data_IF_241783602130
#
_entry.id   IF_241783602130
#
_cell.length_a   1.000
_cell.length_b   1.000
_cell.length_c   1.000
_cell.angle_alpha   90.00
_cell.angle_beta   90.00
_cell.angle_gamma   90.00
#
_symmetry.space_group_name_H-M   'P 1'
#
loop_
_entity.id
_entity.type
_entity.pdbx_description
1 polymer ?
#
# COMPACT_ATOMS: atom_id res chain seq x y z
N UNK A 1 -40.16 -52.32 -28.71
CA UNK A 1 -39.20 -52.68 -27.97
C UNK A 1 -38.58 -51.63 -27.05
N UNK A 2 -38.70 -51.98 -25.59
CA UNK A 2 -38.65 -51.25 -24.62
C UNK A 2 -37.13 -52.05 -24.18
N UNK A 3 -36.26 -51.03 -24.26
CA UNK A 3 -34.78 -51.59 -23.79
C UNK A 3 -34.80 -51.17 -21.95
N UNK A 4 -34.52 -51.52 -21.17
CA UNK A 4 -34.42 -50.59 -19.37
C UNK A 4 -32.93 -50.67 -19.01
N UNK A 5 -32.62 -49.56 -19.10
CA UNK A 5 -31.87 -48.92 -18.09
C UNK A 5 -31.24 -49.17 -16.83
N UNK A 6 -30.50 -50.09 -16.26
CA UNK A 6 -30.60 -50.59 -14.76
C UNK A 6 -29.70 -49.76 -14.03
N UNK A 7 -30.34 -49.02 -12.95
CA UNK A 7 -29.61 -48.56 -12.73
C UNK A 7 -28.83 -49.35 -11.04
N UNK A 8 -27.78 -49.19 -11.56
CA UNK A 8 -26.35 -50.11 -10.07
C UNK A 8 -26.42 -48.65 -8.59
N UNK A 9 -26.77 -49.72 -7.68
CA UNK A 9 -27.20 -49.08 -6.27
C UNK A 9 -25.46 -48.84 -6.01
N UNK A 10 -24.80 -47.73 -5.34
CA UNK A 10 -24.10 -47.73 -4.91
C UNK A 10 -23.83 -47.85 -3.45
N UNK A 11 -23.29 -49.24 -3.02
CA UNK A 11 -23.29 -49.53 -1.18
C UNK A 11 -22.45 -48.26 -0.21
N UNK A 12 -22.72 -47.49 0.29
CA UNK A 12 -21.49 -46.59 0.91
C UNK A 12 -21.71 -47.71 1.95
N UNK A 13 -20.41 -47.33 2.65
CA UNK A 13 -19.21 -48.10 3.54
C UNK A 13 -20.27 -46.63 5.24
N UNK A 14 -20.89 -47.57 6.23
CA UNK A 14 -20.88 -47.04 7.29
C UNK A 14 -19.87 -47.48 8.31
N UNK A 15 -18.95 -46.47 8.43
CA UNK A 15 -18.50 -46.33 9.33
C UNK A 15 -18.45 -45.99 10.67
N UNK A 16 -18.61 -47.52 11.43
CA UNK A 16 -19.18 -47.51 13.13
C UNK A 16 -18.14 -47.05 13.86
N UNK A 17 -18.25 -45.94 14.69
CA UNK A 17 -17.47 -45.72 15.79
C UNK A 17 -18.01 -46.23 16.83
N UNK A 18 -16.88 -47.24 17.56
CA UNK A 18 -17.07 -47.72 18.61
C UNK A 18 -16.65 -46.97 20.00
N UNK A 19 -17.07 -45.85 20.83
CA UNK A 19 -16.38 -45.39 21.69
C UNK A 19 -15.55 -46.09 22.64
N UNK A 20 -14.39 -45.46 23.07
CA UNK A 20 -13.49 -46.23 24.02
C UNK A 20 -13.63 -45.69 25.30
N UNK A 21 -13.64 -46.42 26.44
CA UNK A 21 -14.05 -45.64 27.60
C UNK A 21 -12.81 -44.63 28.14
N UNK A 22 -13.18 -43.54 27.99
CA UNK A 22 -12.42 -42.46 28.96
C UNK A 22 -12.29 -42.92 30.28
N UNK A 23 -10.53 -43.46 30.69
CA UNK A 23 -10.45 -43.81 32.14
C UNK A 23 -9.89 -42.35 32.72
N UNK A 24 -11.02 -41.46 33.67
CA UNK A 24 -10.76 -40.21 34.60
C UNK A 24 -9.62 -40.83 35.44
N UNK A 25 -8.55 -40.57 35.13
CA UNK A 25 -7.61 -40.42 36.64
C UNK A 25 -7.99 -38.96 36.88
N UNK A 26 -8.49 -39.12 37.98
CA UNK A 26 -8.07 -37.53 38.90
C UNK A 26 -6.69 -37.32 39.23
N UNK A 27 -6.11 -36.34 38.24
CA UNK A 27 -4.68 -35.92 38.76
C UNK A 27 -5.06 -34.45 39.30
N UNK A 28 -5.17 -34.33 40.14
CA UNK A 28 -5.22 -32.44 41.15
C UNK A 28 -4.32 -31.66 40.67
N UNK A 29 -4.38 -30.79 40.10
CA UNK A 29 -3.53 -30.10 39.37
C UNK A 29 -3.11 -29.21 40.48
N UNK A 30 -1.72 -29.27 40.75
CA UNK A 30 -0.72 -28.26 41.76
C UNK A 30 -0.61 -27.24 41.14
N UNK A 31 -1.62 -25.88 41.54
CA UNK A 31 -1.50 -25.04 40.95
C UNK A 31 0.02 -23.98 41.66
N UNK A 32 0.86 -24.24 40.53
CA UNK A 32 1.62 -23.30 40.15
C UNK A 32 1.38 -22.07 39.77
N UNK A 33 1.37 -21.01 41.15
CA UNK A 33 1.05 -19.59 40.92
C UNK A 33 2.15 -18.96 39.78
N UNK A 34 2.10 -19.25 38.62
CA UNK A 34 2.55 -18.89 37.78
C UNK A 34 2.15 -17.42 37.57
N UNK A 35 3.02 -16.68 38.12
CA UNK A 35 3.55 -15.01 38.83
C UNK A 35 3.07 -14.09 37.05
N UNK A 36 1.50 -13.46 37.10
CA UNK A 36 1.51 -12.93 36.23
C UNK A 36 2.61 -11.35 36.24
N UNK A 37 3.11 -12.00 34.92
CA UNK A 37 3.59 -11.48 33.92
C UNK A 37 3.23 -10.47 32.90
N UNK A 38 2.87 -9.75 33.71
CA UNK A 38 2.22 -8.66 32.64
C UNK A 38 2.85 -7.93 31.91
N UNK A 39 2.17 -8.03 30.33
CA UNK A 39 3.08 -7.89 29.31
C UNK A 39 3.41 -6.43 29.79
N UNK A 40 4.80 -5.75 29.99
CA UNK A 40 4.75 -4.52 29.16
C UNK A 40 4.77 -4.56 28.02
N UNK A 41 3.98 -3.46 27.83
CA UNK A 41 3.28 -3.03 26.48
C UNK A 41 4.80 -2.08 26.63
N UNK A 42 5.64 -2.83 25.70
CA UNK A 42 7.11 -2.18 24.85
C UNK A 42 6.10 -1.31 23.86
N UNK A 43 5.98 0.27 24.20
CA UNK A 43 4.92 1.37 23.39
C UNK A 43 6.37 1.47 22.45
N UNK A 44 6.10 0.44 20.99
CA UNK A 44 7.31 1.13 19.67
C UNK A 44 6.95 2.52 19.77
N UNK A 45 8.38 2.79 18.12
CA UNK A 45 8.70 3.91 18.15
C UNK A 45 7.92 4.08 16.73
N UNK A 46 7.12 4.58 16.44
CA UNK A 46 6.72 5.44 14.58
C UNK A 46 7.81 6.23 14.11
N UNK A 47 8.23 6.03 13.05
CA UNK A 47 9.43 6.31 12.57
C UNK A 47 9.20 6.33 10.78
N UNK A 48 9.52 6.99 9.90
CA UNK A 48 9.29 6.59 8.63
C UNK A 48 10.32 7.71 7.71
N UNK A 49 11.69 7.28 7.17
CA UNK A 49 12.69 7.88 6.76
C UNK A 49 12.55 8.12 5.15
N UNK A 50 12.53 9.34 4.43
CA UNK A 50 12.65 9.46 3.47
C UNK A 50 14.14 8.51 2.85
N UNK A 51 13.87 8.13 1.50
CA UNK A 51 15.21 7.72 0.82
C UNK A 51 15.25 8.50 -0.41
N UNK A 52 14.89 8.01 -1.48
CA UNK A 52 14.47 8.88 -2.86
C UNK A 52 13.15 8.77 -3.39
N UNK A 53 12.96 9.62 -4.65
CA UNK A 53 12.00 9.84 -5.58
C UNK A 53 12.30 8.33 -6.62
N UNK A 54 11.48 7.04 -6.49
CA UNK A 54 11.25 6.24 -7.98
C UNK A 54 10.98 6.66 -9.44
N UNK A 55 9.81 7.80 -9.27
CA UNK A 55 9.13 8.13 -10.35
C UNK A 55 9.25 9.51 -10.35
N UNK A 56 8.96 10.44 -11.07
CA UNK A 56 8.59 12.00 -11.61
C UNK A 56 9.66 12.55 -10.39
N UNK A 57 10.66 13.10 -10.69
CA UNK A 57 11.75 13.69 -9.96
C UNK A 57 11.04 14.77 -9.90
N UNK A 58 11.73 16.20 -9.13
CA UNK A 58 11.30 17.26 -8.36
C UNK A 58 11.11 18.08 -9.75
N UNK A 59 10.26 18.69 -9.82
CA UNK A 59 10.23 19.88 -10.88
C UNK A 59 10.13 19.21 -12.12
N UNK A 60 9.66 17.67 -12.70
CA UNK A 60 9.13 17.39 -13.83
C UNK A 60 8.27 18.11 -14.35
N UNK A 61 8.52 18.36 -15.51
CA UNK A 61 7.24 18.69 -16.79
C UNK A 61 6.21 17.91 -17.01
N UNK A 62 5.10 17.80 -16.59
CA UNK A 62 3.93 16.93 -17.20
C UNK A 62 3.10 18.38 -18.06
N UNK A 63 1.80 17.51 -18.39
CA UNK A 63 1.11 17.67 -19.61
C UNK A 63 -0.19 17.96 -18.59
N UNK A 64 -0.76 19.10 -18.87
CA UNK A 64 -2.12 19.19 -18.74
C UNK A 64 -3.37 18.17 -18.14
N UNK A 65 -3.47 17.66 -17.35
CA UNK A 65 -4.75 16.42 -17.15
C UNK A 65 -3.86 15.25 -16.64
N UNK A 66 -2.40 15.29 -17.13
CA UNK A 66 -1.89 13.81 -17.04
C UNK A 66 -1.91 12.88 -16.10
N UNK A 67 -2.23 11.68 -15.92
CA UNK A 67 -1.90 11.18 -14.90
C UNK A 67 -0.34 10.36 -14.62
N UNK A 68 -0.01 11.13 -13.15
CA UNK A 68 0.99 10.99 -12.86
C UNK A 68 1.11 9.78 -11.23
N UNK A 69 2.02 8.74 -11.87
CA UNK A 69 2.27 7.69 -11.01
C UNK A 69 3.70 7.92 -9.99
N UNK A 70 3.30 8.61 -9.11
CA UNK A 70 4.33 9.12 -8.02
C UNK A 70 4.65 7.98 -7.22
N UNK A 71 5.90 7.76 -6.71
CA UNK A 71 6.64 6.76 -5.73
C UNK A 71 7.55 7.03 -5.35
N UNK A 72 7.44 6.84 -3.75
CA UNK A 72 9.07 7.33 -2.62
C UNK A 72 9.35 5.71 -2.48
N UNK A 73 11.06 5.65 -2.38
CA UNK A 73 11.46 4.84 -1.40
C UNK A 73 11.50 5.01 -0.09
N UNK A 74 11.10 4.34 0.82
CA UNK A 74 11.05 5.15 2.67
C UNK A 74 11.10 3.73 3.28
N UNK A 75 11.77 4.24 4.27
CA UNK A 75 12.72 3.38 5.81
C UNK A 75 11.33 3.35 6.52
N UNK A 76 11.33 2.33 7.23
CA UNK A 76 10.67 2.26 8.88
C UNK A 76 11.83 2.42 9.56
N UNK A 77 12.57 3.29 10.04
CA UNK A 77 13.37 3.39 11.13
C UNK A 77 13.03 3.43 12.60
N UNK A 78 12.01 3.18 12.45
CA UNK A 78 11.19 3.03 14.04
C UNK A 78 11.04 1.45 14.11
N UNK A 79 10.32 0.85 15.72
CA UNK A 79 10.47 -0.09 16.03
C UNK A 79 9.17 -0.59 16.12
N UNK A 80 8.29 -0.01 15.75
CA UNK A 80 6.85 -0.70 14.80
C UNK A 80 6.74 -1.23 13.95
N UNK A 81 5.83 -2.27 13.43
CA UNK A 81 6.03 -2.54 12.34
C UNK A 81 4.75 -2.42 11.21
N UNK A 82 4.76 -1.44 10.36
CA UNK A 82 3.42 -0.70 9.11
C UNK A 82 2.95 -1.75 9.06
N UNK A 83 1.63 -2.38 9.39
CA UNK A 83 0.38 -3.24 8.86
C UNK A 83 -1.17 -2.83 8.28
N UNK A 84 -2.03 -3.45 8.83
CA UNK A 84 -3.40 -3.07 8.85
C UNK A 84 -3.41 -1.82 9.71
N UNK A 85 -4.37 -0.62 8.95
CA UNK A 85 -4.99 0.28 9.97
C UNK A 85 -3.88 1.88 10.02
N UNK A 86 -2.65 1.65 9.29
CA UNK A 86 -1.49 2.48 8.84
C UNK A 86 -2.08 3.39 7.45
N UNK A 87 -1.55 4.71 7.42
CA UNK A 87 -2.27 5.19 6.24
C UNK A 87 -1.14 6.02 5.69
N UNK A 88 -0.97 6.53 4.06
CA UNK A 88 -0.32 7.65 4.05
C UNK A 88 -1.44 8.87 3.64
N UNK A 89 -1.07 9.78 3.96
CA UNK A 89 -2.36 11.32 4.44
C UNK A 89 -2.07 12.40 3.10
N UNK A 90 -2.81 12.77 2.52
CA UNK A 90 -2.04 13.90 1.99
C UNK A 90 -2.17 15.12 3.10
N UNK A 91 -1.42 16.20 2.65
CA UNK A 91 -1.06 17.15 3.73
C UNK A 91 -1.75 18.94 3.29
N UNK A 92 -2.82 18.85 3.54
CA UNK A 92 -3.51 20.20 3.27
C UNK A 92 -4.32 19.91 1.84
N UNK A 93 -4.71 20.72 1.42
CA UNK A 93 -5.45 21.03 0.30
C UNK A 93 -4.47 21.19 -0.98
N UNK A 94 -4.66 20.78 -2.24
CA UNK A 94 -3.84 21.21 -3.50
C UNK A 94 -4.48 20.77 -4.64
N UNK A 95 -4.59 21.23 -5.81
CA UNK A 95 -4.91 21.34 -7.13
C UNK A 95 -4.78 19.81 -7.91
N UNK A 96 -3.85 19.22 -7.15
CA UNK A 96 -3.57 17.55 -7.74
C UNK A 96 -4.67 16.77 -7.56
N UNK A 97 -5.85 16.36 -8.71
CA UNK A 97 -6.98 15.46 -8.18
C UNK A 97 -6.20 13.91 -8.02
N UNK A 98 -6.76 13.48 -6.86
CA UNK A 98 -6.47 12.35 -6.33
C UNK A 98 -6.88 11.61 -4.86
N UNK A 99 -6.38 10.51 -4.23
CA UNK A 99 -7.07 10.14 -2.71
C UNK A 99 -6.37 11.35 -1.82
N UNK A 100 -7.79 11.27 -0.75
CA UNK A 100 -6.85 12.11 0.25
C UNK A 100 -5.89 11.14 1.68
N UNK A 101 -6.34 9.79 1.30
CA UNK A 101 -5.76 9.00 1.95
C UNK A 101 -5.54 7.63 0.98
N UNK A 102 -4.74 6.66 1.67
CA UNK A 102 -4.25 5.67 1.52
C UNK A 102 -3.70 4.45 2.02
N UNK A 103 -4.04 3.17 2.10
CA UNK A 103 -3.45 2.04 2.93
C UNK A 103 -1.99 1.97 2.74
N UNK A 104 -1.28 1.93 3.76
CA UNK A 104 0.00 2.12 3.61
C UNK A 104 0.46 0.70 3.22
N UNK A 105 1.55 0.89 2.68
CA UNK A 105 1.87 -0.59 2.36
C UNK A 105 2.82 -1.18 3.45
N UNK A 106 2.56 -2.36 4.00
CA UNK A 106 3.41 -3.30 5.29
C UNK A 106 4.97 -3.00 5.02
N UNK A 107 5.69 -2.65 6.12
CA UNK A 107 7.08 -2.87 6.32
C UNK A 107 6.98 -2.86 7.77
N UNK A 108 8.02 -3.59 8.11
CA UNK A 108 8.79 -4.33 9.32
C UNK A 108 9.47 -3.49 9.96
N UNK A 109 9.68 -3.11 10.87
CA UNK A 109 10.90 -2.12 11.81
C UNK A 109 12.46 -2.21 10.90
N UNK A 110 12.92 -1.55 10.77
CA UNK A 110 14.40 -1.56 9.92
C UNK A 110 13.84 -1.86 8.31
N UNK A 111 12.77 -2.31 7.73
CA UNK A 111 12.68 -2.91 6.38
C UNK A 111 12.23 -1.11 5.72
N UNK A 112 12.36 -1.52 4.14
CA UNK A 112 11.83 -0.27 3.09
C UNK A 112 10.99 -1.08 2.86
N UNK A 113 9.95 0.30 2.16
CA UNK A 113 8.78 0.18 1.67
C UNK A 113 8.60 0.88 0.22
N UNK A 114 7.53 0.66 -0.62
CA UNK A 114 7.26 1.70 -1.28
C UNK A 114 6.50 2.39 -0.93
N UNK A 115 6.06 3.82 -0.89
CA UNK A 115 5.01 4.43 -1.29
C UNK A 115 4.44 5.19 -2.66
N UNK A 116 2.84 5.08 -2.59
CA UNK A 116 2.84 4.80 -4.21
C UNK A 116 1.22 5.85 -4.05
N UNK A 117 1.34 7.01 -4.85
CA UNK A 117 0.31 7.82 -5.13
C UNK A 117 0.01 8.08 -6.36
N UNK A 118 -1.42 7.48 -6.81
CA UNK A 118 -2.17 8.25 -8.22
C UNK A 118 -2.55 9.48 -7.98
N UNK A 119 -2.09 10.79 -9.19
CA UNK A 119 -2.34 11.75 -9.20
C UNK A 119 -2.78 12.36 -10.79
N UNK A 120 -3.99 13.58 -10.95
CA UNK A 120 -3.81 14.20 -11.70
C UNK A 120 -3.53 15.14 -12.26
N UNK A 121 -2.69 15.88 -12.88
CA UNK A 121 -1.94 16.77 -13.11
C UNK A 121 -3.34 17.94 -13.60
N UNK A 122 -3.63 19.26 -12.94
CA UNK A 122 -4.22 20.42 -13.19
C UNK A 122 -4.22 20.47 -14.96
N UNK A 123 -5.23 21.36 -15.14
CA UNK A 123 -5.55 21.58 -16.35
C UNK A 123 -4.69 23.07 -16.83
N UNK A 124 -4.98 23.92 -15.76
CA UNK A 124 -3.87 25.00 -15.67
C UNK A 124 -2.62 24.99 -15.93
N UNK A 125 -1.73 25.55 -16.62
CA UNK A 125 -0.54 25.79 -16.64
C UNK A 125 0.27 26.14 -15.38
N UNK A 126 1.33 26.04 -14.88
CA UNK A 126 1.75 26.22 -13.37
C UNK A 126 3.25 25.11 -12.80
N UNK A 127 3.58 25.70 -11.25
CA UNK A 127 4.04 24.69 -10.44
C UNK A 127 3.04 24.12 -9.30
N UNK A 128 2.84 23.04 -9.12
CA UNK A 128 2.24 22.15 -8.40
C UNK A 128 2.90 21.36 -7.32
N UNK A 129 2.27 21.47 -6.41
CA UNK A 129 3.00 20.68 -5.40
C UNK A 129 1.75 19.85 -4.04
N UNK A 130 1.99 18.56 -3.95
CA UNK A 130 1.20 17.91 -2.87
C UNK A 130 2.22 17.33 -2.03
N UNK A 131 2.03 17.51 -0.88
CA UNK A 131 2.28 16.49 0.20
C UNK A 131 1.86 15.46 1.22
N UNK A 132 2.63 14.38 1.33
CA UNK A 132 2.14 13.63 2.11
C UNK A 132 2.97 12.92 3.27
N UNK A 133 2.34 12.14 4.31
CA UNK A 133 2.80 11.73 5.44
C UNK A 133 1.93 10.28 5.93
N UNK A 134 2.97 9.28 6.45
CA UNK A 134 2.16 8.58 7.24
C UNK A 134 1.71 8.50 8.57
N UNK A 135 0.45 7.78 8.89
CA UNK A 135 -0.39 8.08 9.89
C UNK A 135 -0.92 6.81 10.38
N UNK A 136 -0.57 6.45 11.74
CA UNK A 136 -0.76 5.27 12.43
C UNK A 136 -2.36 5.33 13.44
N UNK A 137 -2.53 3.90 13.50
CA UNK A 137 -4.03 3.53 13.59
C UNK A 137 -4.48 4.39 14.70
N UNK A 138 -4.00 5.03 15.38
CA UNK A 138 -3.95 6.13 16.40
C UNK A 138 -4.46 7.16 16.09
N UNK A 139 -4.05 7.83 14.67
CA UNK A 139 -4.26 8.90 14.25
C UNK A 139 -3.20 9.68 13.96
N UNK A 140 -2.01 9.60 14.42
CA UNK A 140 -1.01 9.91 14.98
C UNK A 140 -0.23 10.25 13.31
N UNK A 141 -0.03 11.34 12.86
CA UNK A 141 0.90 11.52 11.93
C UNK A 141 2.61 11.50 12.50
N UNK A 142 3.54 10.24 11.74
CA UNK A 142 4.74 10.07 11.85
C UNK A 142 5.86 10.35 10.48
N UNK A 143 6.89 10.21 10.88
CA UNK A 143 7.86 10.08 10.09
C UNK A 143 7.94 11.16 8.81
N UNK A 144 8.69 11.28 7.92
CA UNK A 144 8.97 12.13 7.00
C UNK A 144 8.38 12.83 6.21
N UNK A 145 7.43 13.86 5.76
CA UNK A 145 6.93 14.49 4.46
C UNK A 145 7.53 14.38 3.59
N UNK A 146 6.99 13.59 2.91
CA UNK A 146 6.92 13.44 1.32
C UNK A 146 6.47 14.24 0.23
N UNK A 147 6.78 14.33 -0.70
CA UNK A 147 5.95 15.40 -1.64
C UNK A 147 6.83 15.18 -3.43
N UNK A 148 5.30 15.83 -3.98
CA UNK A 148 5.68 15.50 -5.50
C UNK A 148 5.57 17.05 -6.03
N UNK A 149 6.49 17.52 -6.57
CA UNK A 149 6.53 18.82 -7.15
C UNK A 149 6.35 18.62 -8.82
N UNK A 150 5.82 19.23 -9.45
CA UNK A 150 5.54 19.07 -11.11
C UNK A 150 5.33 20.74 -11.86
N UNK A 151 5.68 20.68 -12.95
CA UNK A 151 5.41 21.76 -13.44
C UNK A 151 4.28 21.87 -14.46
N UNK A 152 3.00 21.63 -14.88
CA UNK A 152 2.27 21.67 -15.68
C UNK A 152 2.66 23.08 -16.87
N UNK A 153 2.92 22.00 -17.85
CA UNK A 153 3.26 23.22 -19.24
C UNK A 153 2.54 22.84 -20.04
N UNK A 154 2.28 23.73 -21.38
CA UNK A 154 1.76 23.11 -22.56
C UNK A 154 2.89 22.58 -23.45
N UNK A 155 2.68 21.21 -24.48
CA UNK A 155 4.19 21.01 -25.39
C UNK A 155 4.45 22.32 -26.06
N UNK A 156 5.73 22.58 -26.28
CA UNK A 156 6.45 23.77 -27.27
C UNK A 156 6.50 23.14 -28.75
N UNK A 157 5.87 23.72 -29.86
CA UNK A 157 5.70 22.99 -30.78
C UNK A 157 7.39 22.88 -31.41
N UNK A 158 7.31 21.82 -32.13
CA UNK A 158 8.83 21.77 -32.50
C UNK A 158 8.66 22.52 -33.73
N UNK A 159 9.68 23.61 -34.47
CA UNK A 159 8.97 24.24 -35.72
C UNK A 159 9.53 23.16 -37.01
N UNK A 160 8.45 23.14 -37.27
CA UNK A 160 8.48 22.01 -38.52
C UNK A 160 9.61 22.89 -39.60
N UNK A 161 10.49 22.27 -39.83
CA UNK A 161 11.87 22.70 -41.04
C UNK A 161 11.06 22.96 -42.39
N UNK A 162 10.91 23.99 -43.14
CA UNK A 162 9.88 24.26 -44.37
C UNK A 162 11.32 24.03 -44.85
N UNK A 163 11.16 22.80 -46.17
CA UNK A 163 12.34 22.69 -47.01
C UNK A 163 12.54 23.59 -47.94
N UNK A 164 13.39 24.27 -47.91
CA UNK A 164 13.95 25.43 -49.20
C UNK A 164 13.78 24.58 -50.12
N UNK A 165 12.60 25.30 -51.18
CA UNK A 165 12.89 24.71 -52.37
C UNK A 165 13.88 25.58 -53.63
N UNK A 166 14.81 25.08 -53.63
CA UNK A 166 15.93 25.72 -54.50
C UNK A 166 15.40 25.71 -56.08
N UNK A 167 15.37 27.12 -56.47
CA UNK A 167 14.91 27.02 -57.53
C UNK A 167 15.83 26.41 -58.33
N UNK A 168 15.50 26.14 -59.60
CA UNK A 168 16.24 24.71 -60.56
C UNK A 168 16.54 26.34 -61.48
N UNK A 169 17.64 26.44 -62.25
CA UNK A 169 18.27 27.32 -63.38
C UNK A 169 17.50 27.09 -65.12
#
# INVERSE_FOLDING_TARGET
MVSGCGQAAQDTPTISWTPLPVVMTKTSPSVVDVGSVSPTSSICVEEARFIEDLTIPDGSVVLPGETLDKRWSVQNNGSCDWGPGYQLVRLGEDPLVGPDELALYPARSGGTAVWQVILTAPLDTGDYISRWQARSPDETLFGDIVYILVVVALPTPIPTSTPLISPTP
#
